data_IF_605285987948
#
_entry.id   IF_605285987948
#
_cell.length_a   1.000
_cell.length_b   1.000
_cell.length_c   1.000
_cell.angle_alpha   90.00
_cell.angle_beta   90.00
_cell.angle_gamma   90.00
#
_symmetry.space_group_name_H-M   'P 1'
#
loop_
_entity.id
_entity.type
_entity.pdbx_description
1 polymer ?
#
# COMPACT_ATOMS: atom_id res chain seq x y z
N UNK A 1 18.11 15.22 -9.52
CA UNK A 1 17.11 14.05 -9.32
C UNK A 1 17.86 13.31 -10.18
N UNK A 2 17.75 12.55 -9.38
CA UNK A 2 18.58 10.96 -9.72
C UNK A 2 17.90 10.16 -10.43
N UNK A 3 18.60 9.50 -11.18
CA UNK A 3 17.75 8.68 -12.47
C UNK A 3 17.10 7.40 -11.63
N UNK A 4 15.48 7.21 -11.85
CA UNK A 4 14.79 6.08 -11.60
C UNK A 4 15.51 4.91 -11.66
N UNK A 5 16.34 4.38 -11.14
CA UNK A 5 17.14 2.89 -11.02
C UNK A 5 16.16 1.81 -10.85
N UNK A 6 15.28 1.96 -10.20
CA UNK A 6 14.14 0.55 -10.02
C UNK A 6 12.52 1.12 -10.17
N UNK A 7 11.53 0.80 -11.69
CA UNK A 7 10.88 0.64 -12.31
C UNK A 7 10.51 -0.53 -12.11
N UNK A 8 9.00 -0.30 -12.34
CA UNK A 8 7.96 -1.97 -12.83
C UNK A 8 6.80 -0.64 -13.67
N UNK A 9 6.21 -1.22 -14.84
CA UNK A 9 4.85 -0.69 -15.38
C UNK A 9 4.62 -2.45 -15.91
N UNK A 10 3.30 -2.47 -15.36
CA UNK A 10 2.12 -3.51 -16.07
C UNK A 10 1.16 -2.84 -16.58
N UNK A 11 0.66 -3.40 -17.55
CA UNK A 11 -0.65 -3.36 -17.72
C UNK A 11 -1.80 -4.58 -18.07
N UNK A 12 -3.30 -4.30 -17.98
CA UNK A 12 -3.75 -5.96 -18.68
C UNK A 12 -4.73 -4.68 -19.91
N UNK A 13 -5.37 -5.83 -20.43
CA UNK A 13 -6.19 -5.92 -21.45
C UNK A 13 -7.57 -6.76 -21.44
N UNK A 14 -8.51 -5.79 -21.34
CA UNK A 14 -10.24 -6.13 -21.27
C UNK A 14 -10.79 -6.94 -21.84
N UNK A 15 -9.87 -7.64 -22.76
CA UNK A 15 -10.51 -8.69 -23.40
C UNK A 15 -10.38 -9.78 -24.28
N UNK A 16 -9.59 -10.60 -23.42
CA UNK A 16 -8.60 -11.80 -23.85
C UNK A 16 -7.62 -11.42 -24.85
N UNK A 17 -7.21 -10.75 -25.58
CA UNK A 17 -6.09 -9.55 -26.34
C UNK A 17 -4.84 -10.11 -25.55
N UNK A 18 -4.25 -10.38 -26.77
CA UNK A 18 -2.76 -11.07 -26.79
C UNK A 18 -1.62 -10.33 -27.46
N UNK A 19 -0.61 -10.35 -26.76
CA UNK A 19 0.62 -9.95 -27.87
C UNK A 19 1.29 -11.51 -28.40
N UNK A 20 1.06 -10.86 -29.93
CA UNK A 20 1.42 -12.01 -30.89
C UNK A 20 3.35 -12.40 -31.05
N UNK A 21 3.31 -13.76 -31.29
CA UNK A 21 4.73 -14.16 -31.22
C UNK A 21 5.30 -13.45 -32.81
N UNK A 22 6.46 -13.63 -32.96
CA UNK A 22 7.08 -12.87 -33.93
C UNK A 22 7.85 -13.20 -35.62
N UNK A 23 6.55 -13.75 -35.82
CA UNK A 23 6.19 -15.01 -37.22
C UNK A 23 5.73 -13.69 -38.21
N UNK A 24 4.67 -13.14 -37.79
CA UNK A 24 4.19 -12.02 -38.38
C UNK A 24 3.85 -10.64 -38.11
N UNK A 25 4.37 -9.21 -38.87
CA UNK A 25 4.34 -8.46 -38.70
C UNK A 25 5.93 -7.66 -37.91
N UNK A 26 6.83 -7.02 -38.41
CA UNK A 26 8.27 -6.35 -38.07
C UNK A 26 8.11 -4.96 -37.65
N UNK A 27 8.00 -5.25 -35.96
CA UNK A 27 8.00 -4.01 -35.24
C UNK A 27 9.19 -3.47 -34.44
N UNK A 28 9.73 -2.18 -35.13
CA UNK A 28 10.86 -1.81 -34.70
C UNK A 28 10.85 -1.18 -33.24
N UNK A 29 12.08 -1.83 -32.66
CA UNK A 29 13.43 -0.60 -31.53
C UNK A 29 13.98 -1.84 -30.67
N UNK A 30 15.25 -1.93 -30.39
CA UNK A 30 15.92 -3.24 -30.31
C UNK A 30 16.33 -3.12 -28.85
N UNK A 31 15.64 -2.70 -27.72
CA UNK A 31 15.70 -2.37 -26.55
C UNK A 31 14.96 -2.89 -25.51
N UNK A 32 13.27 -3.09 -26.02
CA UNK A 32 12.37 -3.61 -25.01
C UNK A 32 12.26 -5.03 -25.30
N UNK A 33 12.93 -5.47 -24.75
CA UNK A 33 12.50 -7.58 -24.92
C UNK A 33 11.15 -7.59 -24.65
N UNK A 34 10.98 -8.38 -25.90
CA UNK A 34 9.10 -8.83 -26.17
C UNK A 34 8.78 -9.30 -25.50
N UNK A 35 7.82 -9.27 -23.95
CA UNK A 35 7.32 -10.13 -23.02
C UNK A 35 6.79 -11.24 -23.43
N UNK A 36 6.56 -11.90 -22.69
CA UNK A 36 5.73 -13.25 -22.77
C UNK A 36 4.69 -13.31 -23.54
N UNK A 37 5.16 -13.95 -25.04
CA UNK A 37 3.94 -14.18 -26.07
C UNK A 37 2.37 -14.61 -25.44
N UNK A 38 1.43 -14.67 -25.46
CA UNK A 38 -0.04 -14.93 -25.64
C UNK A 38 -0.50 -14.88 -24.26
N UNK A 39 0.19 -13.32 -23.44
CA UNK A 39 -0.45 -12.92 -22.35
C UNK A 39 -1.35 -11.92 -22.31
N UNK A 40 -2.10 -11.99 -21.07
CA UNK A 40 -3.38 -10.62 -20.80
C UNK A 40 -2.91 -9.40 -20.18
N UNK A 41 -1.71 -10.02 -19.14
CA UNK A 41 -1.01 -9.28 -18.54
C UNK A 41 0.21 -8.94 -18.80
N UNK A 42 1.01 -8.02 -19.05
CA UNK A 42 2.68 -7.53 -19.25
C UNK A 42 2.98 -6.33 -18.54
N UNK A 43 4.51 -6.91 -17.88
CA UNK A 43 4.92 -6.50 -16.93
C UNK A 43 6.19 -6.10 -17.66
N UNK A 44 6.85 -4.77 -17.46
CA UNK A 44 8.01 -4.40 -17.79
C UNK A 44 8.89 -3.77 -16.39
N UNK A 45 10.09 -4.37 -16.36
CA UNK A 45 10.95 -4.37 -14.73
C UNK A 45 12.20 -3.30 -15.43
N UNK A 46 13.04 -2.49 -14.59
CA UNK A 46 13.98 -2.25 -14.74
C UNK A 46 15.13 -3.14 -14.75
N UNK A 47 16.27 -4.05 -15.98
CA UNK A 47 16.21 -5.24 -16.16
C UNK A 47 16.67 -6.59 -15.37
N UNK A 48 16.53 -7.37 -15.36
CA UNK A 48 16.72 -8.30 -14.39
C UNK A 48 18.12 -9.09 -15.04
N UNK A 49 18.96 -8.32 -16.10
CA UNK A 49 20.04 -8.04 -16.27
C UNK A 49 20.99 -7.50 -16.08
N UNK A 50 22.54 -8.25 -15.56
CA UNK A 50 23.46 -7.44 -14.88
C UNK A 50 23.99 -6.32 -16.41
N UNK A 51 23.61 -6.30 -16.83
CA UNK A 51 24.18 -5.14 -18.36
C UNK A 51 23.10 -4.33 -18.82
N UNK A 52 21.85 -4.03 -18.25
CA UNK A 52 21.03 -3.57 -18.45
C UNK A 52 20.76 -2.12 -18.03
N UNK A 53 21.48 -1.06 -18.43
CA UNK A 53 21.67 0.42 -18.18
C UNK A 53 20.29 1.53 -18.51
N UNK A 54 18.80 1.17 -18.37
CA UNK A 54 17.36 1.42 -18.46
C UNK A 54 17.23 2.52 -17.34
N UNK A 55 18.00 3.24 -17.11
CA UNK A 55 17.69 4.15 -16.31
C UNK A 55 16.61 5.43 -16.38
N UNK A 56 15.52 5.81 -15.80
CA UNK A 56 14.66 6.43 -16.79
C UNK A 56 15.13 7.72 -15.65
N UNK A 57 15.53 8.73 -16.40
CA UNK A 57 15.80 10.05 -16.62
C UNK A 57 14.48 10.84 -16.01
N UNK A 58 14.42 11.67 -14.72
CA UNK A 58 13.42 12.27 -14.15
C UNK A 58 12.96 13.07 -15.43
N UNK A 59 11.27 13.72 -15.69
CA UNK A 59 10.79 15.08 -16.23
C UNK A 59 11.05 14.46 -17.72
N UNK A 60 11.75 13.84 -18.14
CA UNK A 60 11.90 12.80 -19.92
C UNK A 60 10.55 12.18 -20.11
N UNK A 61 10.24 12.66 -21.42
CA UNK A 61 8.91 12.15 -21.73
C UNK A 61 9.31 10.80 -22.65
N UNK A 62 8.84 9.56 -21.94
CA UNK A 62 9.20 8.21 -22.29
C UNK A 62 7.95 7.57 -23.24
N UNK A 63 8.32 7.56 -24.61
CA UNK A 63 6.77 6.87 -25.72
C UNK A 63 6.98 5.57 -25.36
N UNK A 64 5.92 4.99 -24.82
CA UNK A 64 5.75 2.91 -24.47
C UNK A 64 4.83 2.81 -25.99
N UNK A 65 5.07 2.26 -26.58
CA UNK A 65 4.45 1.37 -27.66
C UNK A 65 4.73 -0.44 -27.87
N UNK A 66 3.11 -0.63 -27.50
CA UNK A 66 2.91 -1.96 -28.07
C UNK A 66 2.24 -2.65 -29.06
N UNK A 67 2.14 -3.77 -29.73
CA UNK A 67 1.07 -4.01 -30.36
C UNK A 67 0.53 -5.20 -29.91
N UNK A 68 -0.66 -5.19 -29.33
CA UNK A 68 -1.83 -6.01 -29.22
C UNK A 68 -2.88 -6.94 -30.39
N UNK A 69 -3.27 -8.07 -30.21
CA UNK A 69 -3.50 -8.79 -31.16
C UNK A 69 -5.22 -9.29 -30.34
N UNK A 70 -6.23 -9.00 -30.88
CA UNK A 70 -7.17 -9.58 -30.60
C UNK A 70 -7.21 -11.64 -30.02
N UNK A 71 -7.80 -11.61 -28.85
CA UNK A 71 -7.52 -13.17 -28.69
C UNK A 71 -8.69 -13.60 -30.10
N UNK A 72 -8.62 -15.04 -30.59
CA UNK A 72 -9.42 -15.31 -31.55
C UNK A 72 -10.99 -15.74 -30.64
N UNK A 73 -11.72 -14.44 -30.67
CA UNK A 73 -13.03 -14.49 -29.69
C UNK A 73 -13.67 -15.83 -30.15
N UNK A 74 -13.72 -16.78 -29.31
CA UNK A 74 -14.96 -17.83 -28.80
C UNK A 74 -16.30 -17.13 -29.28
N UNK A 75 -16.75 -16.22 -29.61
CA UNK A 75 -18.00 -15.94 -29.80
C UNK A 75 -18.32 -14.57 -31.08
N UNK A 76 -17.09 -14.63 -31.85
CA UNK A 76 -16.98 -13.78 -33.20
C UNK A 76 -16.35 -14.48 -34.02
N UNK A 77 -16.90 -15.60 -34.83
CA UNK A 77 -16.48 -16.50 -35.79
C UNK A 77 -16.66 -16.13 -37.15
N UNK A 78 -17.01 -14.73 -37.12
CA UNK A 78 -16.72 -13.72 -38.45
C UNK A 78 -15.83 -12.72 -38.70
N UNK A 79 -15.18 -12.64 -38.13
CA UNK A 79 -13.97 -11.60 -37.97
C UNK A 79 -13.16 -11.77 -39.18
N UNK A 80 -13.22 -11.72 -40.29
CA UNK A 80 -11.83 -11.80 -41.38
C UNK A 80 -10.83 -10.87 -40.98
N UNK A 81 -9.66 -11.71 -40.17
CA UNK A 81 -8.24 -11.35 -39.76
C UNK A 81 -7.58 -10.00 -40.69
N UNK A 82 -7.80 -10.34 -41.81
CA UNK A 82 -7.67 -9.42 -43.02
C UNK A 82 -7.66 -8.16 -42.72
N UNK A 83 -9.44 -8.03 -42.44
CA UNK A 83 -9.79 -6.81 -42.21
C UNK A 83 -9.89 -5.70 -40.86
N UNK A 84 -8.96 -6.24 -40.09
CA UNK A 84 -8.81 -5.25 -38.64
C UNK A 84 -7.56 -6.16 -37.97
N UNK A 85 -6.20 -6.61 -38.06
CA UNK A 85 -5.47 -7.40 -37.95
C UNK A 85 -5.27 -6.94 -36.18
N UNK A 86 -5.28 -5.29 -36.03
CA UNK A 86 -4.96 -5.10 -35.08
C UNK A 86 -5.80 -3.54 -34.16
N UNK A 87 -7.22 -4.62 -33.85
CA UNK A 87 -8.09 -3.93 -32.96
C UNK A 87 -7.95 -4.26 -31.31
N UNK A 88 -6.53 -3.59 -30.83
CA UNK A 88 -6.29 -3.96 -29.41
C UNK A 88 -7.41 -3.09 -28.66
N UNK A 89 -8.37 -3.87 -27.59
CA UNK A 89 -9.27 -3.21 -27.09
C UNK A 89 -8.20 -2.33 -26.04
N UNK A 90 -9.46 -1.67 -25.48
CA UNK A 90 -8.62 -0.25 -24.90
C UNK A 90 -8.20 -0.79 -23.55
N UNK A 91 -6.56 -0.39 -22.80
CA UNK A 91 -6.19 -0.93 -21.66
C UNK A 91 -7.17 -0.98 -20.87
N UNK A 92 -7.18 -1.81 -20.32
CA UNK A 92 -8.05 -2.08 -18.83
C UNK A 92 -7.51 -0.90 -17.59
N UNK A 93 -5.98 -1.08 -17.52
CA UNK A 93 -5.25 -0.84 -16.34
C UNK A 93 -3.91 -0.70 -16.68
N UNK A 94 -3.40 0.52 -16.56
CA UNK A 94 -2.01 0.76 -16.60
C UNK A 94 -1.63 1.03 -14.92
N UNK A 95 -0.48 0.80 -14.69
CA UNK A 95 0.29 0.65 -13.26
C UNK A 95 1.78 0.63 -13.78
N UNK A 96 1.78 2.24 -13.53
CA UNK A 96 3.27 2.18 -13.53
C UNK A 96 3.97 2.73 -12.12
N UNK A 97 5.31 2.14 -11.65
CA UNK A 97 5.75 2.34 -10.73
C UNK A 97 4.82 2.32 -9.44
N UNK A 98 4.03 0.93 -8.69
CA UNK A 98 3.52 0.41 -8.07
C UNK A 98 4.18 -0.01 -6.76
N UNK A 99 4.47 1.55 -6.03
CA UNK A 99 5.77 1.69 -4.72
C UNK A 99 6.21 0.53 -4.57
N UNK A 100 7.32 0.34 -5.19
CA UNK A 100 8.61 -0.09 -4.56
C UNK A 100 9.40 1.10 -3.80
N UNK A 101 9.00 1.13 -2.87
CA UNK A 101 10.08 1.73 -2.08
C UNK A 101 11.32 1.41 -2.20
N UNK A 102 12.01 1.80 -3.11
CA UNK A 102 13.62 1.39 -3.17
C UNK A 102 14.45 2.66 -1.71
N UNK A 103 14.69 1.96 -0.69
CA UNK A 103 15.71 2.37 -0.06
C UNK A 103 16.71 3.49 -0.53
N UNK A 104 16.36 4.73 -0.34
CA UNK A 104 17.05 5.69 -0.23
C UNK A 104 17.74 5.74 0.68
N UNK A 105 18.94 5.29 1.13
CA UNK A 105 19.92 5.19 2.25
C UNK A 105 19.79 7.02 2.76
N UNK A 106 18.53 7.24 3.80
CA UNK A 106 18.27 7.82 4.36
C UNK A 106 19.88 8.27 5.00
N UNK A 107 19.56 9.95 4.92
CA UNK A 107 21.06 10.28 5.55
C UNK A 107 20.29 10.41 7.14
N UNK A 108 21.00 9.79 7.73
CA UNK A 108 20.59 9.95 9.35
C UNK A 108 19.87 11.33 9.88
N UNK A 109 18.61 10.96 9.83
CA UNK A 109 17.75 12.20 10.10
C UNK A 109 18.13 12.59 12.06
N UNK A 110 18.81 13.65 12.45
CA UNK A 110 18.63 14.06 13.21
C UNK A 110 17.55 13.69 14.21
N UNK A 111 17.38 12.59 15.20
CA UNK A 111 16.42 12.36 15.93
C UNK A 111 15.64 13.80 16.09
N UNK A 112 14.58 14.15 15.60
CA UNK A 112 13.91 15.05 17.11
C UNK A 112 13.62 14.86 18.65
N UNK A 113 14.11 15.65 19.08
CA UNK A 113 13.57 15.48 20.47
C UNK A 113 12.56 15.17 20.30
N UNK A 114 12.05 14.02 21.19
CA UNK A 114 10.75 13.48 21.18
C UNK A 114 10.00 14.64 21.92
N UNK A 115 8.39 15.45 21.29
CA UNK A 115 7.54 16.10 21.93
C UNK A 115 7.34 14.84 23.38
N UNK A 116 7.83 15.13 24.48
CA UNK A 116 7.29 14.50 25.71
C UNK A 116 5.90 14.42 26.13
N UNK A 117 4.83 15.03 24.78
CA UNK A 117 3.88 15.16 25.20
C UNK A 117 2.80 13.80 25.18
N UNK A 118 2.83 12.52 25.44
CA UNK A 118 2.40 11.63 25.95
C UNK A 118 2.48 10.72 27.04
N UNK A 119 3.40 10.68 27.93
CA UNK A 119 3.51 9.86 29.04
C UNK A 119 3.20 10.40 30.07
N UNK A 120 2.35 11.25 30.32
CA UNK A 120 0.76 11.90 31.61
C UNK A 120 -0.25 10.84 31.61
N UNK A 121 -0.68 10.60 30.71
CA UNK A 121 -1.75 10.16 30.77
C UNK A 121 -1.99 9.06 31.59
N UNK A 122 -1.63 9.18 33.21
CA UNK A 122 -2.10 8.41 34.19
C UNK A 122 -3.62 8.82 35.13
N UNK A 123 -4.71 8.84 33.70
CA UNK A 123 -6.12 8.91 33.77
C UNK A 123 -6.35 8.02 33.42
N UNK A 124 -7.47 7.11 34.21
CA UNK A 124 -8.16 5.78 33.91
C UNK A 124 -9.27 6.13 32.55
N UNK A 125 -8.07 6.18 31.48
CA UNK A 125 -9.42 5.98 30.26
C UNK A 125 -9.96 5.22 30.05
N UNK A 126 -12.01 5.90 29.69
CA UNK A 126 -12.55 5.02 29.59
C UNK A 126 -12.55 3.74 28.72
N UNK A 127 -13.02 2.48 28.87
CA UNK A 127 -12.65 1.11 27.91
C UNK A 127 -12.87 1.73 26.79
N UNK A 128 -11.59 1.40 25.86
CA UNK A 128 -11.74 1.77 24.20
C UNK A 128 -12.88 2.57 23.44
N UNK A 129 -12.56 3.73 23.56
CA UNK A 129 -13.49 4.90 23.08
C UNK A 129 -13.26 4.55 21.39
N UNK A 130 -13.52 3.35 20.70
CA UNK A 130 -13.24 3.68 19.18
C UNK A 130 -14.43 4.86 18.85
N UNK A 131 -14.00 5.78 18.49
CA UNK A 131 -14.55 7.41 17.61
C UNK A 131 -15.31 6.40 16.13
N UNK A 132 -16.72 6.44 16.17
CA UNK A 132 -17.20 6.88 15.41
C UNK A 132 -16.75 7.66 14.30
N UNK A 133 -16.84 6.93 13.03
CA UNK A 133 -16.23 8.17 11.88
C UNK A 133 -16.81 9.94 11.89
N UNK A 134 -15.80 10.61 11.85
CA UNK A 134 -16.42 11.69 12.09
C UNK A 134 -15.77 12.63 10.94
N UNK A 135 -14.52 12.58 10.70
CA UNK A 135 -14.28 13.26 9.31
C UNK A 135 -13.42 12.25 8.40
N UNK A 136 -12.57 11.34 8.49
CA UNK A 136 -12.40 10.19 8.02
C UNK A 136 -12.83 9.57 7.89
N UNK A 137 -12.52 8.42 7.12
CA UNK A 137 -13.21 6.44 6.91
C UNK A 137 -11.78 6.19 6.56
N UNK A 138 -10.87 5.16 7.26
CA UNK A 138 -10.00 4.84 6.92
C UNK A 138 -10.37 3.48 6.54
N UNK A 139 -10.14 2.61 5.46
CA UNK A 139 -10.43 1.46 4.68
C UNK A 139 -9.24 0.87 4.84
N UNK A 140 -9.10 -0.74 5.21
CA UNK A 140 -7.55 -1.60 4.95
C UNK A 140 -8.34 -2.95 4.17
N UNK A 141 -6.87 -3.23 3.43
CA UNK A 141 -7.09 -4.88 3.27
C UNK A 141 -5.65 -5.78 3.33
N UNK A 142 -5.27 -6.60 4.00
CA UNK A 142 -3.92 -7.67 3.95
C UNK A 142 -4.05 -7.82 2.50
N UNK A 143 -2.51 -7.73 1.96
CA UNK A 143 -1.98 -8.27 0.68
C UNK A 143 -1.15 -9.69 1.46
N UNK A 144 -2.11 -10.64 1.09
CA UNK A 144 -1.20 -12.04 1.33
C UNK A 144 -1.44 -12.83 -0.08
N UNK A 145 -0.69 -13.84 0.29
CA UNK A 145 -0.06 -14.43 -1.05
C UNK A 145 -0.23 -16.10 -0.89
N UNK A 146 -1.07 -16.87 -2.13
CA UNK A 146 -1.30 -18.37 -2.32
C UNK A 146 0.06 -18.80 -2.43
N UNK A 147 0.91 -18.12 -2.61
CA UNK A 147 1.76 -19.07 -2.45
C UNK A 147 3.61 -17.59 -2.90
N UNK A 148 4.33 -17.40 -1.98
CA UNK A 148 5.26 -16.37 -2.26
C UNK A 148 5.79 -16.10 -3.50
N UNK A 149 6.58 -15.30 -3.69
CA UNK A 149 7.63 -15.44 -4.65
C UNK A 149 8.54 -15.65 -4.74
N UNK A 150 9.16 -16.70 -5.54
CA UNK A 150 10.49 -17.45 -5.27
C UNK A 150 11.50 -16.32 -4.63
N UNK A 151 12.63 -17.13 -3.57
CA UNK A 151 13.30 -16.14 -2.67
C UNK A 151 12.84 -15.05 -1.74
N UNK A 152 11.58 -15.38 -1.43
CA UNK A 152 11.01 -14.87 -0.18
C UNK A 152 10.74 -16.07 0.54
N UNK A 153 11.34 -14.91 1.92
CA UNK A 153 10.89 -16.25 3.24
C UNK A 153 9.91 -16.01 3.47
N UNK A 154 8.17 -17.31 3.44
CA UNK A 154 7.62 -16.90 4.82
C UNK A 154 8.26 -15.75 6.21
N UNK A 155 6.73 -15.33 6.93
CA UNK A 155 6.70 -14.41 7.55
C UNK A 155 7.96 -12.76 7.78
N UNK A 156 8.82 -13.09 6.38
CA UNK A 156 9.94 -11.83 6.71
C UNK A 156 9.04 -10.59 6.72
N UNK A 157 7.69 -10.29 6.00
CA UNK A 157 7.38 -9.05 5.54
C UNK A 157 5.73 -9.67 6.03
N UNK A 158 5.02 -7.82 6.23
CA UNK A 158 3.54 -7.76 6.55
C UNK A 158 3.50 -6.63 5.10
N UNK A 159 2.80 -7.05 4.65
CA UNK A 159 1.84 -6.22 3.55
C UNK A 159 0.78 -5.63 3.60
N UNK A 160 0.12 -4.16 3.59
CA UNK A 160 -1.33 -3.82 3.42
C UNK A 160 -1.52 -2.34 2.68
N UNK A 161 -2.68 -2.59 1.93
CA UNK A 161 -3.37 -1.79 1.83
C UNK A 161 -4.18 -0.57 2.61
N UNK A 162 -3.92 0.96 3.04
CA UNK A 162 -4.86 1.77 3.38
C UNK A 162 -5.48 2.58 2.57
N UNK A 163 -6.63 3.05 2.50
CA UNK A 163 -7.40 3.92 2.08
C UNK A 163 -8.21 4.90 2.51
N UNK A 164 -7.70 6.17 2.34
CA UNK A 164 -8.58 7.31 2.98
C UNK A 164 -9.32 8.15 2.71
N UNK A 165 -10.98 8.49 2.92
CA UNK A 165 -11.57 9.25 2.25
C UNK A 165 -12.34 10.16 3.41
N UNK A 166 -12.55 11.71 2.75
CA UNK A 166 -12.99 12.32 3.71
C UNK A 166 -14.78 12.32 3.39
N UNK A 167 -15.18 11.55 4.33
CA UNK A 167 -16.63 11.99 4.41
C UNK A 167 -16.88 12.68 5.21
N UNK A 168 -16.51 13.76 5.96
CA UNK A 168 -17.62 14.67 6.63
C UNK A 168 -17.12 16.08 5.72
N UNK A 169 -18.27 16.77 5.22
CA UNK A 169 -19.16 17.94 4.95
C UNK A 169 -17.84 18.85 3.89
N UNK A 170 -18.45 19.83 3.64
CA UNK A 170 -17.55 20.26 2.06
C UNK A 170 -16.45 20.61 2.18
N UNK A 171 -15.69 20.32 3.73
CA UNK A 171 -14.44 21.34 4.17
C UNK A 171 -13.25 20.21 3.55
N UNK A 172 -12.30 20.45 2.82
CA UNK A 172 -11.40 19.74 2.13
C UNK A 172 -10.06 19.70 2.86
N UNK A 173 -9.33 18.91 3.02
CA UNK A 173 -8.37 18.60 4.60
C UNK A 173 -7.14 18.59 3.57
N UNK A 174 -6.16 19.48 4.11
CA UNK A 174 -5.30 19.32 3.75
C UNK A 174 -4.24 18.03 3.40
N UNK A 175 -4.08 17.28 3.09
CA UNK A 175 -2.89 16.31 2.90
C UNK A 175 -2.08 16.09 3.32
N UNK A 176 -0.73 17.12 3.99
CA UNK A 176 0.19 17.16 5.07
C UNK A 176 -0.44 17.01 6.24
N UNK A 177 -1.62 17.55 6.91
CA UNK A 177 -2.05 17.51 7.94
C UNK A 177 -2.86 15.95 8.96
N UNK A 178 -2.76 15.17 7.73
CA UNK A 178 -3.34 14.01 7.35
C UNK A 178 -2.14 12.67 7.86
N UNK A 179 -2.34 12.08 9.50
CA UNK A 179 -1.66 10.95 9.67
C UNK A 179 -2.58 9.99 9.60
N UNK A 180 -2.16 8.90 9.55
CA UNK A 180 -2.49 7.62 10.09
C UNK A 180 -1.51 6.58 10.98
N UNK A 181 -2.10 5.42 11.99
CA UNK A 181 -1.11 5.12 12.99
C UNK A 181 -1.33 3.26 12.32
N UNK A 182 -0.42 2.59 12.33
CA UNK A 182 -0.35 1.01 12.17
C UNK A 182 0.50 0.58 13.21
N UNK A 183 0.19 -0.31 14.89
CA UNK A 183 0.73 -0.96 15.68
C UNK A 183 0.19 -2.37 15.11
N UNK A 184 1.61 -2.63 15.36
CA UNK A 184 2.26 -4.29 15.29
C UNK A 184 3.18 -4.82 16.53
N UNK A 185 3.45 -6.06 16.43
CA UNK A 185 4.33 -6.80 17.36
C UNK A 185 5.52 -7.52 16.28
N UNK A 186 6.51 -7.02 16.56
CA UNK A 186 7.90 -7.32 15.25
C UNK A 186 8.99 -7.53 16.00
N UNK A 187 9.99 -7.98 15.02
CA UNK A 187 11.45 -7.62 16.02
C UNK A 187 12.00 -6.09 15.10
N UNK A 188 12.95 -5.48 15.77
CA UNK A 188 13.08 -4.33 15.52
C UNK A 188 13.60 -4.11 14.26
N UNK A 189 13.20 -3.08 13.31
CA UNK A 189 12.89 -2.74 11.94
C UNK A 189 14.28 -1.56 11.52
N UNK A 190 14.25 -1.40 10.35
CA UNK A 190 14.89 -0.29 9.71
C UNK A 190 14.03 0.44 8.69
N UNK A 191 14.16 1.77 8.88
CA UNK A 191 12.55 2.55 8.42
C UNK A 191 13.30 2.69 6.91
N UNK A 192 12.64 2.60 5.67
CA UNK A 192 12.48 2.90 4.40
C UNK A 192 11.75 3.91 4.42
N UNK A 193 11.81 4.74 3.81
CA UNK A 193 10.72 5.83 3.18
C UNK A 193 10.48 5.86 1.61
N UNK A 194 9.12 6.87 1.53
CA UNK A 194 9.09 6.96 -0.06
C UNK A 194 9.14 8.73 -0.32
N UNK A 195 9.64 9.46 -1.00
CA UNK A 195 9.68 10.98 -0.54
C UNK A 195 8.52 11.53 -0.37
N UNK A 196 7.36 10.99 -0.99
CA UNK A 196 5.90 12.04 -0.28
C UNK A 196 5.28 11.38 0.83
N UNK A 197 5.97 10.24 1.69
CA UNK A 197 5.33 9.89 2.63
C UNK A 197 6.18 10.16 3.77
N UNK A 198 5.97 10.56 5.49
CA UNK A 198 6.46 10.67 5.83
C UNK A 198 6.37 9.52 6.79
N UNK A 199 7.56 8.32 7.08
CA UNK A 199 7.32 7.28 7.70
C UNK A 199 8.22 7.98 8.73
N UNK A 200 7.34 7.42 9.94
CA UNK A 200 7.99 7.54 11.54
C UNK A 200 7.84 6.16 11.89
N UNK A 201 8.88 5.14 12.76
CA UNK A 201 9.09 4.12 13.24
C UNK A 201 8.75 4.54 15.09
N UNK A 202 8.41 4.10 15.38
CA UNK A 202 8.71 4.57 17.12
C UNK A 202 8.33 3.37 18.13
N UNK A 203 9.30 2.98 19.36
CA UNK A 203 8.11 2.23 20.01
C UNK A 203 6.99 2.36 20.31
N UNK A 204 6.41 1.42 20.60
CA UNK A 204 4.48 1.31 20.59
C UNK A 204 3.90 1.44 22.34
N UNK A 205 3.05 0.64 22.90
CA UNK A 205 2.71 0.64 24.38
C UNK A 205 3.11 -0.79 24.94
N UNK A 206 4.36 -0.41 26.10
CA UNK A 206 4.98 -1.57 26.78
C UNK A 206 3.55 -2.47 26.93
N UNK A 207 3.91 -3.88 27.41
CA UNK A 207 2.52 -4.33 27.93
C UNK A 207 1.44 -4.82 26.83
N UNK A 208 0.91 -3.99 25.66
CA UNK A 208 -0.56 -4.26 25.09
C UNK A 208 0.04 -5.28 23.79
N UNK A 209 -0.38 -6.30 23.84
CA UNK A 209 -0.64 -7.34 22.74
C UNK A 209 -0.57 -6.62 21.11
N UNK A 210 -0.12 -7.13 20.46
CA UNK A 210 0.04 -6.45 18.80
C UNK A 210 0.24 -4.96 18.90
N UNK A 211 0.79 -4.22 19.78
CA UNK A 211 1.31 -2.95 19.69
C UNK A 211 2.34 -2.40 20.53
N UNK A 212 3.44 -3.94 20.38
CA UNK A 212 5.26 -3.41 20.79
C UNK A 212 5.89 -1.55 19.69
N UNK A 213 5.35 -1.90 18.89
CA UNK A 213 5.45 -0.65 17.74
C UNK A 213 4.81 0.12 17.14
N UNK A 214 4.65 1.71 16.87
CA UNK A 214 4.21 2.11 16.00
C UNK A 214 4.73 2.42 15.03
N UNK A 215 3.98 2.55 13.83
CA UNK A 215 4.35 3.00 12.51
C UNK A 215 3.35 4.20 11.89
N UNK A 216 3.77 5.25 12.09
CA UNK A 216 3.35 6.29 11.75
C UNK A 216 3.38 6.95 10.41
N UNK A 217 2.53 7.20 9.74
CA UNK A 217 2.14 7.02 7.97
C UNK A 217 1.57 8.59 7.62
N UNK A 218 2.77 9.94 7.86
CA UNK A 218 1.89 11.05 7.20
C UNK A 218 2.18 11.06 5.66
N UNK A 219 2.13 12.73 5.18
CA UNK A 219 2.19 13.13 4.02
C UNK A 219 3.20 14.23 3.71
N UNK A 220 3.94 14.50 2.83
CA UNK A 220 4.25 15.23 2.43
C UNK A 220 4.00 15.80 1.11
N UNK A 221 3.09 15.50 0.57
CA UNK A 221 2.48 15.97 -0.70
C UNK A 221 1.24 17.22 -0.69
N UNK A 222 1.47 17.99 -1.55
CA UNK A 222 0.65 19.54 -1.75
C UNK A 222 -0.84 18.69 -1.83
N UNK A 223 -1.65 19.13 -1.47
CA UNK A 223 -2.94 19.29 -2.06
C UNK A 223 -4.55 19.31 -0.87
N UNK A 224 -4.98 18.62 -1.63
CA UNK A 224 -6.27 18.53 -0.09
C UNK A 224 -7.34 17.00 -1.30
N UNK A 225 -7.77 16.73 0.29
CA UNK A 225 -8.58 15.49 0.52
C UNK A 225 -10.06 16.12 0.00
N UNK A 226 -10.65 16.05 -0.75
CA UNK A 226 -12.25 16.79 -1.01
C UNK A 226 -12.73 15.86 -0.34
N UNK A 227 -14.11 15.86 -0.07
CA UNK A 227 -15.32 15.35 0.40
C UNK A 227 -16.14 14.89 -0.94
N UNK A 228 -16.35 13.41 -0.68
CA UNK A 228 -17.02 12.46 -1.60
C UNK A 228 -18.38 13.38 -2.18
N UNK A 229 -19.03 14.23 -1.92
CA UNK A 229 -20.33 14.33 -2.35
C UNK A 229 -19.95 16.17 -3.07
N UNK A 230 -18.54 16.62 -3.02
CA UNK A 230 -18.79 17.74 -3.82
C UNK A 230 -17.26 18.27 -4.86
N UNK A 231 -17.84 18.06 -6.00
CA UNK A 231 -17.16 18.52 -7.38
C UNK A 231 -16.84 20.15 -7.01
N UNK A 232 -16.36 20.39 -6.03
CA UNK A 232 -15.80 21.89 -6.14
C UNK A 232 -14.57 22.07 -6.86
N UNK A 233 -14.31 23.00 -7.93
CA UNK A 233 -13.39 23.54 -8.94
C UNK A 233 -12.38 23.83 -7.60
N UNK A 234 -11.40 22.98 -7.02
CA UNK A 234 -10.22 23.73 -6.48
C UNK A 234 -9.21 24.25 -6.93
N UNK A 235 -8.44 25.22 -7.29
CA UNK A 235 -7.16 25.80 -8.22
C UNK A 235 -5.79 24.78 -7.98
N UNK A 236 -6.18 24.31 -6.45
CA UNK A 236 -5.32 23.21 -6.01
C UNK A 236 -5.07 21.75 -6.68
N UNK A 237 -4.43 21.03 -6.31
CA UNK A 237 -4.14 19.26 -6.64
C UNK A 237 -5.26 18.98 -5.25
N UNK A 238 -6.16 17.79 -5.57
CA UNK A 238 -7.75 17.47 -5.22
C UNK A 238 -7.54 15.96 -5.52
N UNK A 239 -8.09 15.47 -3.94
CA UNK A 239 -7.78 14.18 -4.33
C UNK A 239 -9.61 13.76 -3.57
N UNK A 240 -9.87 12.53 -4.35
CA UNK A 240 -11.14 12.10 -3.36
C UNK A 240 -10.79 11.11 -2.38
N UNK A 241 -9.62 10.41 -3.12
CA UNK A 241 -8.94 9.18 -2.04
C UNK A 241 -7.83 9.31 -1.61
N UNK A 242 -7.18 9.19 -0.77
CA UNK A 242 -5.81 8.69 -0.13
C UNK A 242 -5.76 7.04 -0.15
N UNK A 243 -4.68 6.53 -1.02
CA UNK A 243 -4.57 5.24 -1.33
C UNK A 243 -2.93 4.85 -0.85
N UNK A 244 -2.54 4.15 -0.03
CA UNK A 244 -1.47 3.70 0.54
C UNK A 244 -1.08 2.34 0.17
N UNK A 245 0.11 1.45 -0.06
CA UNK A 245 0.39 0.60 -0.35
C UNK A 245 1.49 0.34 0.80
N UNK A 246 1.62 -0.84 2.10
CA UNK A 246 2.89 -0.72 3.03
C UNK A 246 3.33 -1.85 2.95
N UNK A 247 4.62 -2.22 3.20
CA UNK A 247 5.44 -3.16 3.33
C UNK A 247 6.18 -3.13 4.43
N UNK A 248 5.87 -3.72 5.34
CA UNK A 248 6.76 -4.07 6.59
C UNK A 248 7.95 -5.00 6.49
N UNK A 249 8.88 -4.74 6.65
CA UNK A 249 10.10 -6.28 6.36
C UNK A 249 10.74 -6.38 7.82
N UNK A 250 11.33 -7.44 7.92
CA UNK A 250 12.53 -7.55 9.09
C UNK A 250 13.70 -7.94 8.08
N UNK A 251 14.56 -7.77 8.52
CA UNK A 251 16.24 -7.83 8.44
C UNK A 251 16.65 -8.79 9.19
N UNK A 252 16.01 -9.08 10.30
CA UNK A 252 16.62 -10.38 11.12
C UNK A 252 16.16 -11.71 10.65
N UNK A 253 17.09 -12.17 9.67
CA UNK A 253 16.24 -13.29 8.97
C UNK A 253 15.36 -14.24 9.33
N UNK A 254 15.63 -14.56 10.99
CA UNK A 254 15.46 -15.84 11.74
C UNK A 254 13.74 -14.74 13.11
N UNK A 255 13.67 -13.87 12.75
CA UNK A 255 12.43 -13.31 13.63
C UNK A 255 11.12 -13.30 12.44
N UNK A 256 10.09 -13.44 12.59
CA UNK A 256 8.88 -13.44 11.91
C UNK A 256 8.16 -12.60 12.04
N UNK A 257 7.71 -11.72 11.56
CA UNK A 257 6.88 -10.87 11.25
C UNK A 257 5.48 -11.63 11.36
N UNK A 258 4.20 -11.43 12.45
CA UNK A 258 3.45 -12.19 12.32
C UNK A 258 2.44 -11.22 12.41
N UNK A 259 1.49 -10.74 11.07
CA UNK A 259 0.50 -9.42 10.98
C UNK A 259 -1.07 -10.17 11.69
N UNK A 260 -1.13 -11.29 12.06
CA UNK A 260 -2.48 -11.93 12.60
C UNK A 260 -2.46 -11.69 14.13
N UNK A 261 -1.19 -10.98 14.89
CA UNK A 261 -1.60 -10.95 16.44
C UNK A 261 -0.80 -9.27 16.25
N UNK A 262 -0.72 -8.28 15.07
CA UNK A 262 -1.54 -6.91 15.04
C UNK A 262 -2.25 -6.40 15.67
N UNK A 263 -2.07 -5.35 16.27
CA UNK A 263 -3.41 -4.22 16.55
C UNK A 263 -4.25 -4.22 15.79
N UNK A 264 -3.70 -3.74 14.95
CA UNK A 264 -4.22 -2.79 13.51
C UNK A 264 -4.40 -3.70 12.97
N UNK A 265 -4.27 -5.03 12.39
CA UNK A 265 -4.73 -6.21 11.80
C UNK A 265 -6.39 -6.52 11.91
N UNK A 266 -6.75 -6.68 10.45
CA UNK A 266 -8.03 -7.74 10.39
C UNK A 266 -8.29 -8.46 9.32
N UNK A 267 -8.49 -9.84 9.28
CA UNK A 267 -8.72 -10.29 8.16
C UNK A 267 -10.02 -10.17 7.45
N UNK A 268 -9.71 -9.16 6.62
CA UNK A 268 -10.66 -8.70 5.48
C UNK A 268 -11.28 -9.75 4.83
N UNK A 269 -12.33 -9.80 4.37
CA UNK A 269 -12.97 -10.66 3.36
C UNK A 269 -12.37 -10.85 2.13
N UNK A 270 -11.92 -12.22 1.61
CA UNK A 270 -11.69 -12.93 0.51
C UNK A 270 -12.87 -12.32 -0.95
N UNK A 271 -12.44 -11.59 -1.97
CA UNK A 271 -12.76 -11.42 -3.39
C UNK A 271 -13.12 -12.54 -3.87
N UNK A 272 -13.78 -12.69 -4.73
CA UNK A 272 -13.69 -13.52 -6.33
C UNK A 272 -12.61 -14.14 -6.73
N UNK A 273 -12.06 -15.29 -6.41
CA UNK A 273 -10.95 -16.20 -6.84
C UNK A 273 -10.40 -15.88 -8.62
N UNK A 274 -9.57 -14.82 -8.64
CA UNK A 274 -9.16 -14.54 -9.45
C UNK A 274 -8.27 -16.11 -9.71
N UNK A 275 -8.01 -16.76 -10.44
CA UNK A 275 -7.38 -18.28 -10.58
C UNK A 275 -5.90 -17.67 -10.84
N UNK A 276 -5.87 -16.41 -11.62
CA UNK A 276 -4.11 -16.37 -11.81
C UNK A 276 -3.62 -15.75 -11.23
N UNK A 277 -3.95 -14.66 -10.46
CA UNK A 277 -2.88 -14.54 -8.98
C UNK A 277 -2.17 -15.13 -7.88
N UNK A 278 -1.18 -14.55 -7.74
CA UNK A 278 0.08 -14.89 -6.64
C UNK A 278 -0.77 -14.58 -5.23
N UNK A 279 -1.60 -12.91 -5.13
CA UNK A 279 -2.30 -12.38 -4.33
C UNK A 279 -3.56 -12.61 -4.13
N UNK A 280 -4.22 -13.11 -2.86
CA UNK A 280 -5.33 -13.44 -2.37
C UNK A 280 -5.55 -12.43 -2.42
N UNK A 281 -6.79 -11.71 -3.55
CA UNK A 281 -8.02 -10.50 -3.45
C UNK A 281 -8.82 -10.68 -2.35
N UNK A 282 -8.76 -9.07 -1.56
CA UNK A 282 -9.44 -8.89 -0.36
C UNK A 282 -9.82 -7.39 -1.09
N UNK A 283 -11.23 -7.26 -0.23
CA UNK A 283 -11.81 -6.21 -0.14
C UNK A 283 -11.81 -5.32 0.74
N UNK A 284 -10.97 -3.81 0.73
CA UNK A 284 -10.85 -3.00 1.62
C UNK A 284 -11.82 -2.87 2.44
N UNK A 285 -12.08 -2.60 3.92
CA UNK A 285 -13.28 -2.66 4.74
C UNK A 285 -12.58 -1.75 5.98
N UNK A 286 -13.48 -0.85 6.39
CA UNK A 286 -13.69 -0.09 7.65
C UNK A 286 -12.39 -0.65 8.61
N UNK A 287 -11.55 -0.20 9.13
CA UNK A 287 -10.44 -0.72 10.48
C UNK A 287 -10.58 0.82 11.13
N UNK A 288 -11.21 0.29 12.49
CA UNK A 288 -11.03 1.19 13.24
C UNK A 288 -10.08 0.94 14.49
N UNK A 289 -8.99 -0.09 13.91
CA UNK A 289 -8.23 -0.36 14.53
C UNK A 289 -6.85 -0.06 13.92
N UNK A 290 -6.94 1.27 13.24
CA UNK A 290 -5.54 2.22 12.11
C UNK A 290 -6.41 3.21 12.79
N UNK A 291 -6.17 4.28 13.62
CA UNK A 291 -6.12 5.74 13.87
C UNK A 291 -6.06 6.54 12.66
N UNK A 292 -6.46 7.75 11.90
CA UNK A 292 -6.04 8.71 11.27
C UNK A 292 -6.12 9.95 12.18
N UNK A 293 -5.39 10.64 11.79
CA UNK A 293 -5.03 12.02 13.04
C UNK A 293 -5.33 13.36 11.34
N UNK A 294 -5.64 13.98 12.19
CA UNK A 294 -5.43 15.60 11.31
C UNK A 294 -5.53 16.03 12.19
N UNK A 295 -4.33 17.46 11.84
CA UNK A 295 -3.76 18.38 12.76
C UNK A 295 -3.37 17.39 14.24
N UNK A 296 -2.85 16.39 14.59
CA UNK A 296 -2.52 15.74 15.62
C UNK A 296 -3.74 15.16 15.92
N UNK A 297 -4.81 15.98 15.67
CA UNK A 297 -5.91 15.02 16.38
C UNK A 297 -6.74 13.63 15.91
N UNK A 298 -6.94 12.20 16.78
CA UNK A 298 -7.77 11.30 16.30
C UNK A 298 -9.28 11.68 15.77
N UNK A 299 -9.37 11.44 14.22
CA UNK A 299 -10.67 11.92 13.61
C UNK A 299 -11.34 10.52 13.29
N UNK A 300 -10.68 9.31 13.50
CA UNK A 300 -11.03 8.06 12.78
C UNK A 300 -10.54 7.00 13.89
N UNK A 301 -11.19 6.11 14.43
CA UNK A 301 -10.49 4.88 14.92
C UNK A 301 -9.91 4.80 16.14
N UNK A 302 -9.45 4.03 17.22
CA UNK A 302 -8.66 3.90 18.20
C UNK A 302 -7.48 3.64 18.86
N UNK A 303 -6.86 4.16 19.44
CA UNK A 303 -5.27 3.54 20.10
C UNK A 303 -5.69 2.69 20.92
N UNK A 304 -4.62 1.56 21.29
CA UNK A 304 -4.66 0.41 21.86
C UNK A 304 -5.03 1.07 23.07
N UNK A 305 -4.99 0.02 23.99
CA UNK A 305 -4.86 0.33 24.86
C UNK A 305 -4.37 -0.22 26.25
N UNK A 306 -3.40 -0.46 27.21
CA UNK A 306 -3.24 -1.41 28.09
C UNK A 306 -4.29 -1.77 29.02
N UNK A 307 -4.78 -3.22 28.72
CA UNK A 307 -5.57 -3.97 29.32
C UNK A 307 -4.87 -4.56 30.65
N UNK A 308 -4.82 -3.58 32.14
CA UNK A 308 -4.51 -4.37 32.92
C UNK A 308 -5.54 -5.06 33.60
N UNK A 309 -5.07 -6.36 33.69
CA UNK A 309 -5.54 -7.80 33.79
C UNK A 309 -5.42 -7.85 35.51
N UNK A 310 -5.88 -7.26 36.47
CA UNK A 310 -6.09 -7.06 37.83
C UNK A 310 -6.60 -8.38 38.19
N UNK A 311 -5.67 -9.21 37.98
CA UNK A 311 -6.22 -10.67 38.48
C UNK A 311 -6.67 -10.62 39.72
N UNK A 312 -8.30 -10.49 40.05
CA UNK A 312 -8.77 -10.37 41.24
C UNK A 312 -7.96 -12.07 41.83
N UNK A 313 -6.86 -12.34 42.13
CA UNK A 313 -6.35 -13.60 43.39
C UNK A 313 -7.52 -13.43 44.48
N UNK A 314 -8.31 -14.06 44.57
CA UNK A 314 -9.12 -14.19 45.83
C UNK A 314 -8.34 -15.09 47.33
N UNK A 315 -7.89 -14.10 48.13
CA UNK A 315 -6.94 -14.01 49.23
C UNK A 315 -6.40 -13.65 49.57
N UNK A 316 -5.10 -13.18 48.69
CA UNK A 316 -3.78 -12.39 49.29
C UNK A 316 -3.98 -11.08 48.49
N UNK A 317 -2.99 -10.16 49.35
CA UNK A 317 -2.77 -8.72 49.15
C UNK A 317 -2.30 -8.23 47.83
N UNK A 318 -2.88 -7.34 47.65
CA UNK A 318 -2.81 -6.33 46.16
C UNK A 318 -1.44 -6.44 45.64
N UNK A 319 -0.82 -6.87 44.99
CA UNK A 319 0.26 -6.04 44.19
C UNK A 319 -0.45 -6.51 42.49
N UNK A 320 -0.69 -5.21 42.15
CA UNK A 320 -1.22 -5.02 40.72
C UNK A 320 0.11 -4.71 40.19
N UNK A 321 1.29 -5.62 39.62
CA UNK A 321 2.48 -5.55 38.60
C UNK A 321 2.29 -4.90 37.36
N UNK A 322 2.38 -4.02 37.22
CA UNK A 322 2.40 -3.28 35.77
C UNK A 322 3.29 -3.74 34.93
#
# INVERSE_FOLDING_TARGET
MDPIEDWKLGWNFTTGERISSPGDLTIYRPDVALLSYNTSNTELEAGSDVNATEFIQPRQPYPISFVGTKAASAHEPNIDPTYSPFLVGPLANLAFNNLICSSSKGETLQTPSQPQLLLEAKAVAPANTIFAPKNILVEYAPITFYSLPFGVLPGSFTQFFVRMTNILGPTAIPVETIEFQYWFDGPDLEESGCENLNLNLTDGLPGVTGARYLLSVGFSAAGHLQAISNSSVSPQPSFETLEVLLRIQTLKFLEELNATSDYSYIDAPITSNSANTSIVPRLAIPNAHIPALVDNKVVWGGIPIAVSICRAQAGLDEDCQF
#
